data_IF_057711195830
#
_entry.id   IF_057711195830
#
_cell.length_a   1.000
_cell.length_b   1.000
_cell.length_c   1.000
_cell.angle_alpha   90.00
_cell.angle_beta   90.00
_cell.angle_gamma   90.00
#
_symmetry.space_group_name_H-M   'P 1'
#
loop_
_entity.id
_entity.type
_entity.pdbx_description
1 polymer ?
#
# COMPACT_ATOMS: atom_id res chain seq x y z
N UNK A 1 0.82 -37.50 32.53
CA UNK A 1 1.00 -35.55 32.72
C UNK A 1 1.21 -35.39 31.12
N UNK A 2 0.87 -34.67 30.37
CA UNK A 2 1.03 -34.67 28.47
C UNK A 2 1.99 -33.13 29.05
N UNK A 3 2.92 -33.43 28.61
CA UNK A 3 4.44 -32.22 28.37
C UNK A 3 4.27 -31.37 27.71
N UNK A 4 3.54 -29.97 28.08
CA UNK A 4 3.43 -29.15 27.39
C UNK A 4 4.34 -28.97 26.32
N UNK A 5 4.27 -28.84 25.00
CA UNK A 5 5.08 -28.62 24.08
C UNK A 5 5.00 -26.53 23.60
N UNK A 6 6.31 -26.27 24.17
CA UNK A 6 6.67 -25.25 24.06
C UNK A 6 6.42 -24.64 22.88
N UNK A 7 5.81 -23.58 22.89
CA UNK A 7 5.86 -22.79 21.49
C UNK A 7 7.02 -22.74 21.12
N UNK A 8 6.94 -22.68 19.38
CA UNK A 8 8.31 -22.42 18.66
C UNK A 8 8.84 -21.03 18.97
N UNK A 9 10.11 -20.63 19.56
CA UNK A 9 10.45 -19.33 20.46
C UNK A 9 10.87 -18.76 19.04
N UNK A 10 10.21 -17.47 19.00
CA UNK A 10 10.33 -16.75 18.08
C UNK A 10 12.12 -16.09 17.82
N UNK A 11 12.59 -17.10 17.14
CA UNK A 11 14.20 -16.42 17.31
C UNK A 11 14.20 -15.33 15.78
N UNK A 12 14.27 -13.96 16.64
CA UNK A 12 15.08 -12.85 15.99
C UNK A 12 14.28 -12.83 14.48
N UNK A 13 13.22 -12.80 14.42
CA UNK A 13 12.38 -12.02 13.25
C UNK A 13 12.98 -10.64 12.74
N UNK A 14 13.92 -10.29 11.80
CA UNK A 14 14.38 -8.94 11.99
C UNK A 14 13.35 -8.16 11.41
N UNK A 15 12.44 -8.66 11.08
CA UNK A 15 11.23 -7.86 10.62
C UNK A 15 10.03 -8.36 11.22
N UNK A 16 8.97 -6.95 12.43
CA UNK A 16 8.15 -7.12 12.95
C UNK A 16 7.21 -7.64 12.36
N UNK A 17 6.57 -8.57 12.39
CA UNK A 17 4.95 -8.98 10.96
C UNK A 17 4.55 -7.70 11.21
N UNK A 18 4.06 -7.57 10.12
CA UNK A 18 2.86 -6.50 9.69
C UNK A 18 1.28 -7.01 9.75
N UNK A 19 0.97 -7.34 10.87
CA UNK A 19 -0.25 -8.01 11.35
C UNK A 19 -0.94 -7.52 12.84
N UNK A 20 -2.00 -7.43 12.82
CA UNK A 20 -2.44 -7.27 14.32
C UNK A 20 -1.77 -8.45 15.20
N UNK A 21 -1.50 -8.05 16.19
CA UNK A 21 -0.73 -8.93 17.29
C UNK A 21 -1.85 -10.69 17.72
N UNK A 22 -2.88 -9.98 17.88
CA UNK A 22 -4.19 -10.83 17.95
C UNK A 22 -4.25 -12.18 17.07
N UNK A 23 -4.62 -11.49 15.58
CA UNK A 23 -4.81 -12.57 14.60
C UNK A 23 -3.83 -12.83 14.69
N UNK A 24 -2.14 -12.97 14.42
CA UNK A 24 -0.63 -13.44 14.48
C UNK A 24 -0.57 -14.73 15.62
N UNK A 25 -0.99 -14.22 16.51
CA UNK A 25 -1.15 -15.30 17.51
C UNK A 25 -2.08 -16.52 17.61
N UNK A 26 -3.36 -16.17 16.57
CA UNK A 26 -4.25 -17.23 16.77
C UNK A 26 -4.08 -17.89 15.47
N UNK A 27 -3.20 -17.69 14.54
CA UNK A 27 -2.96 -18.00 13.55
C UNK A 27 -1.79 -19.01 13.35
N UNK A 28 -0.78 -18.79 15.04
CA UNK A 28 0.30 -20.06 15.03
C UNK A 28 -0.09 -20.87 15.91
N UNK A 29 -1.32 -20.92 16.83
CA UNK A 29 -1.78 -21.71 17.29
C UNK A 29 -2.99 -23.13 16.92
N UNK A 30 -3.21 -22.05 15.79
CA UNK A 30 -4.02 -23.16 14.47
C UNK A 30 -2.64 -24.73 14.11
N UNK A 31 -3.47 -26.12 14.38
CA UNK A 31 -2.42 -26.89 14.24
C UNK A 31 -2.14 -26.93 12.72
N UNK A 32 -3.37 -26.34 12.11
CA UNK A 32 -3.07 -26.64 10.53
C UNK A 32 -1.67 -25.75 10.19
N UNK A 33 -1.79 -24.25 10.04
CA UNK A 33 -1.01 -23.51 10.14
C UNK A 33 0.30 -23.77 10.64
N UNK A 34 0.07 -23.80 11.69
CA UNK A 34 1.59 -24.52 12.86
C UNK A 34 2.62 -25.18 12.20
N UNK A 35 2.05 -26.74 11.60
CA UNK A 35 2.41 -27.88 11.16
C UNK A 35 3.26 -27.70 9.64
N UNK A 36 2.66 -26.44 9.10
CA UNK A 36 3.57 -26.50 7.69
C UNK A 36 4.75 -25.60 7.61
N UNK A 37 5.11 -24.83 6.19
CA UNK A 37 5.90 -23.83 6.31
C UNK A 37 5.44 -22.66 6.48
N UNK A 38 6.06 -22.16 7.05
CA UNK A 38 6.00 -20.64 7.90
C UNK A 38 6.98 -19.55 7.40
N UNK A 39 6.40 -18.56 6.48
CA UNK A 39 7.91 -17.75 6.03
C UNK A 39 8.26 -16.80 7.06
N UNK A 40 7.70 -16.76 8.06
CA UNK A 40 8.34 -16.07 9.38
C UNK A 40 9.49 -16.76 9.79
N UNK A 41 9.39 -18.08 9.65
CA UNK A 41 11.16 -18.60 10.41
C UNK A 41 11.90 -18.76 9.51
N UNK A 42 12.41 -18.38 8.06
CA UNK A 42 12.88 -18.61 7.22
C UNK A 42 13.50 -17.11 6.97
N UNK A 43 14.73 -17.10 6.71
CA UNK A 43 15.78 -15.83 6.62
C UNK A 43 15.25 -15.59 5.16
N UNK A 44 15.66 -16.35 4.23
CA UNK A 44 15.00 -15.47 2.75
C UNK A 44 13.83 -14.84 3.33
N UNK A 45 12.83 -15.28 2.91
CA UNK A 45 11.42 -14.95 3.31
C UNK A 45 11.09 -13.45 4.38
N UNK A 46 11.92 -13.60 5.80
CA UNK A 46 11.83 -12.15 6.39
C UNK A 46 12.35 -11.55 5.69
N UNK A 47 14.11 -11.09 4.43
CA UNK A 47 14.19 -10.02 4.22
C UNK A 47 13.71 -9.76 3.04
N UNK A 48 12.59 -10.62 2.51
CA UNK A 48 11.85 -10.33 1.36
C UNK A 48 10.37 -9.55 1.95
N UNK A 49 9.81 -10.20 2.41
CA UNK A 49 8.98 -9.03 3.65
C UNK A 49 9.56 -7.50 4.16
N UNK A 50 10.46 -7.54 4.85
CA UNK A 50 11.20 -6.70 5.02
C UNK A 50 11.11 -6.07 4.32
N UNK A 51 11.75 -5.89 2.82
CA UNK A 51 11.77 -4.92 1.60
C UNK A 51 10.45 -4.08 1.46
N UNK A 52 9.30 -5.18 1.24
CA UNK A 52 7.83 -4.95 1.55
C UNK A 52 7.54 -4.09 2.11
N UNK A 53 7.62 -4.57 3.21
CA UNK A 53 6.73 -3.85 4.45
C UNK A 53 7.44 -1.78 4.84
N UNK A 54 8.92 -1.94 4.29
CA UNK A 54 9.30 -0.90 4.43
C UNK A 54 9.11 0.16 3.24
N UNK A 55 8.51 -0.70 2.44
CA UNK A 55 8.08 0.18 0.92
C UNK A 55 9.26 0.50 0.34
N UNK A 56 10.27 -0.50 -0.30
CA UNK A 56 11.84 0.06 -0.55
C UNK A 56 11.34 -0.88 -2.02
N UNK A 57 10.60 -2.04 -2.00
CA UNK A 57 9.95 -2.62 -3.31
C UNK A 57 8.44 -2.12 -2.88
N UNK A 58 7.61 -2.28 -3.96
CA UNK A 58 6.14 -2.22 -4.74
C UNK A 58 5.86 -3.94 -3.79
N UNK A 59 4.47 -4.06 -3.23
CA UNK A 59 4.21 -5.53 -2.23
C UNK A 59 3.76 -6.18 -3.53
N UNK A 60 3.50 -6.06 -4.72
CA UNK A 60 3.51 -6.33 -6.08
C UNK A 60 4.53 -6.66 -6.82
N UNK A 61 5.95 -6.44 -6.16
CA UNK A 61 7.18 -7.16 -7.02
C UNK A 61 7.20 -8.31 -7.05
N UNK A 62 7.74 -8.63 -8.44
CA UNK A 62 7.79 -10.34 -8.81
C UNK A 62 9.16 -10.65 -8.32
N UNK A 63 9.53 -11.53 -7.62
CA UNK A 63 10.72 -12.31 -7.31
C UNK A 63 11.47 -13.20 -7.42
N UNK A 64 12.47 -13.40 -8.26
CA UNK A 64 13.19 -14.91 -8.81
C UNK A 64 13.65 -15.49 -7.06
N UNK A 65 12.76 -16.43 -7.03
CA UNK A 65 13.24 -17.13 -5.61
C UNK A 65 14.26 -18.14 -5.80
N UNK A 66 15.45 -18.20 -5.31
CA UNK A 66 16.54 -19.29 -5.91
C UNK A 66 15.83 -20.72 -5.30
N UNK A 67 16.00 -21.68 -6.21
CA UNK A 67 15.34 -22.83 -6.23
C UNK A 67 13.78 -23.16 -6.21
N UNK A 68 13.16 -22.50 -7.18
CA UNK A 68 11.98 -22.79 -7.72
C UNK A 68 11.78 -22.19 -9.19
N UNK A 69 11.42 -23.05 -10.26
CA UNK A 69 11.20 -22.36 -11.98
C UNK A 69 10.10 -21.45 -11.61
N UNK A 70 9.87 -20.77 -10.62
CA UNK A 70 8.75 -19.87 -10.64
C UNK A 70 9.44 -18.39 -9.93
N UNK A 71 9.06 -17.23 -10.91
CA UNK A 71 8.57 -16.47 -9.90
C UNK A 71 7.49 -15.76 -9.69
N UNK A 72 7.27 -14.73 -8.65
CA UNK A 72 5.77 -14.22 -8.31
C UNK A 72 5.87 -13.42 -7.39
N UNK A 73 4.95 -13.07 -7.14
CA UNK A 73 4.50 -11.76 -6.20
C UNK A 73 4.45 -12.52 -5.11
N UNK A 74 5.13 -11.71 -3.39
CA UNK A 74 4.95 -12.61 -2.58
C UNK A 74 3.55 -13.41 -2.15
N UNK A 75 2.62 -12.55 -2.24
CA UNK A 75 1.14 -13.06 -2.87
C UNK A 75 0.44 -14.21 -3.22
N UNK A 76 1.39 -14.71 -4.33
CA UNK A 76 1.39 -15.58 -5.27
C UNK A 76 1.92 -17.34 -4.95
N UNK A 77 3.13 -16.77 -4.21
CA UNK A 77 3.98 -17.64 -3.44
C UNK A 77 3.41 -17.95 -2.32
N UNK A 78 2.83 -17.35 -1.69
CA UNK A 78 1.95 -17.59 -0.22
C UNK A 78 0.97 -18.95 -0.78
N UNK A 79 0.09 -18.29 -2.33
CA UNK A 79 -1.36 -19.12 -2.79
C UNK A 79 -0.03 -20.84 -2.84
N UNK A 80 0.46 -20.41 -3.58
CA UNK A 80 1.84 -21.59 -3.85
C UNK A 80 2.02 -22.80 -3.32
N UNK A 81 2.85 -22.04 -2.05
CA UNK A 81 3.20 -22.76 -0.35
C UNK A 81 2.24 -23.35 0.47
N UNK A 82 0.88 -22.65 0.64
CA UNK A 82 -0.27 -22.59 1.54
C UNK A 82 0.24 -21.56 2.56
N UNK A 83 0.74 -20.75 2.58
CA UNK A 83 1.25 -19.97 3.81
C UNK A 83 0.38 -18.46 3.94
N UNK A 84 -0.42 -19.02 4.43
CA UNK A 84 -1.63 -18.38 5.75
C UNK A 84 -0.77 -16.86 5.91
N UNK A 85 -0.31 -17.30 6.98
CA UNK A 85 0.39 -15.70 7.65
C UNK A 85 0.99 -15.35 6.45
N UNK A 86 1.40 -15.60 5.45
CA UNK A 86 2.25 -14.60 4.29
C UNK A 86 1.35 -14.38 3.85
N UNK A 87 0.15 -14.79 3.30
CA UNK A 87 -1.06 -14.43 2.70
C UNK A 87 -1.52 -13.19 2.96
N UNK A 88 -1.71 -13.49 4.82
CA UNK A 88 -2.94 -12.42 5.56
C UNK A 88 -1.75 -11.05 5.45
N UNK A 89 -0.94 -11.17 5.25
CA UNK A 89 0.61 -10.00 5.56
C UNK A 89 0.16 -9.26 4.56
N UNK A 90 0.10 -10.03 2.96
CA UNK A 90 0.67 -9.21 2.00
C UNK A 90 -0.83 -8.43 1.45
N UNK A 91 -1.78 -9.11 1.77
CA UNK A 91 -2.93 -8.11 1.80
C UNK A 91 -3.09 -7.28 2.50
N UNK A 92 -2.64 -7.30 4.09
CA UNK A 92 -1.94 -6.04 4.89
C UNK A 92 -2.09 -5.22 4.79
N UNK A 93 -0.55 -5.21 3.82
CA UNK A 93 0.67 -3.74 2.94
C UNK A 93 -0.34 -3.93 1.61
N UNK A 94 -1.18 -4.42 1.18
CA UNK A 94 -2.30 -3.83 0.07
C UNK A 94 -2.12 -4.47 -0.92
N UNK A 95 -1.88 -6.37 -1.33
CA UNK A 95 -1.41 -6.68 -2.03
C UNK A 95 -2.63 -6.68 -3.63
N UNK A 96 -2.12 -6.59 -4.66
CA UNK A 96 -3.43 -6.75 -5.47
C UNK A 96 -3.93 -8.07 -5.45
N UNK A 97 -5.09 -8.66 -5.22
CA UNK A 97 -5.33 -9.86 -4.56
C UNK A 97 -5.77 -10.83 -6.16
N UNK A 98 -6.18 -9.86 -7.09
CA UNK A 98 -5.98 -10.49 -8.60
C UNK A 98 -4.94 -10.08 -9.69
N UNK A 99 -3.98 -10.04 -8.63
CA UNK A 99 -2.52 -9.94 -9.71
C UNK A 99 -2.42 -11.27 -10.42
N UNK A 100 -1.94 -11.06 -11.76
CA UNK A 100 -1.86 -12.48 -12.35
C UNK A 100 0.04 -12.39 -12.78
N UNK A 101 0.21 -13.82 -12.66
CA UNK A 101 1.98 -14.40 -13.42
C UNK A 101 1.73 -14.22 -14.30
N UNK A 102 3.11 -14.62 -15.41
CA UNK A 102 2.78 -15.13 -16.45
C UNK A 102 2.13 -15.98 -17.26
N UNK A 103 1.80 -16.46 -16.56
CA UNK A 103 0.58 -17.80 -17.20
C UNK A 103 -0.62 -17.11 -16.98
N UNK A 104 -1.14 -15.45 -16.73
CA UNK A 104 -2.21 -15.01 -16.62
C UNK A 104 -2.67 -15.86 -15.02
N UNK A 105 -2.45 -16.39 -14.49
CA UNK A 105 -3.40 -17.17 -13.26
C UNK A 105 -2.71 -15.78 -11.93
N UNK A 106 -4.02 -16.15 -11.27
CA UNK A 106 -4.31 -15.07 -9.71
C UNK A 106 -3.98 -16.20 -8.79
N UNK A 107 -3.60 -15.48 -7.76
CA UNK A 107 -3.40 -15.67 -6.28
C UNK A 107 -4.24 -16.95 -6.00
N UNK A 108 -5.64 -16.79 -6.33
CA UNK A 108 -7.09 -17.47 -6.18
C UNK A 108 -6.86 -19.39 -7.04
N UNK A 109 -6.28 -18.53 -8.59
CA UNK A 109 -6.56 -19.79 -8.99
C UNK A 109 -4.92 -20.53 -8.85
N UNK A 110 -3.69 -20.21 -8.16
CA UNK A 110 -3.19 -20.94 -7.87
C UNK A 110 -3.04 -21.76 -6.31
N UNK A 111 -4.03 -21.39 -5.68
CA UNK A 111 -4.37 -21.75 -4.77
C UNK A 111 -5.11 -23.00 -4.91
N UNK A 112 -6.25 -22.83 -5.80
CA UNK A 112 -6.92 -23.80 -6.08
C UNK A 112 -6.45 -25.21 -6.91
N UNK A 113 -5.82 -24.73 -8.15
CA UNK A 113 -5.01 -25.26 -8.81
C UNK A 113 -4.39 -26.48 -7.75
N UNK A 114 -3.63 -26.16 -6.77
CA UNK A 114 -2.29 -26.68 -5.75
C UNK A 114 -3.53 -27.55 -4.64
N UNK A 115 -4.67 -27.21 -4.65
CA UNK A 115 -5.69 -28.20 -3.81
C UNK A 115 -5.96 -28.79 -4.92
N UNK A 116 -6.08 -28.70 -5.93
CA UNK A 116 -6.90 -29.72 -7.07
C UNK A 116 -5.65 -30.77 -7.46
N UNK A 117 -4.28 -30.26 -7.76
CA UNK A 117 -3.41 -31.00 -8.65
C UNK A 117 -3.36 -32.48 -8.19
N UNK A 118 -3.36 -32.70 -6.84
CA UNK A 118 -2.97 -34.09 -6.39
C UNK A 118 -3.89 -35.11 -7.29
N UNK A 119 -5.26 -34.58 -7.18
CA UNK A 119 -6.32 -35.09 -8.07
C UNK A 119 -6.54 -35.57 -9.01
N UNK A 120 -6.09 -34.48 -9.82
CA UNK A 120 -6.27 -34.34 -11.35
C UNK A 120 -4.92 -35.19 -11.71
N UNK A 121 -3.78 -34.94 -11.56
CA UNK A 121 -2.59 -35.39 -12.46
C UNK A 121 -2.35 -36.80 -11.48
N UNK A 122 -1.90 -37.74 -11.77
CA UNK A 122 -0.62 -38.71 -11.86
C UNK A 122 0.47 -38.12 -11.52
N UNK A 123 1.46 -38.66 -10.39
CA UNK A 123 2.18 -38.43 -10.27
C UNK A 123 3.30 -37.84 -11.09
N UNK A 124 3.59 -39.13 -12.53
CA UNK A 124 4.42 -38.64 -13.30
C UNK A 124 3.89 -37.48 -14.30
N UNK A 125 2.70 -37.04 -14.18
CA UNK A 125 2.40 -35.49 -15.05
C UNK A 125 1.83 -34.10 -13.71
N UNK A 126 2.24 -34.57 -12.86
CA UNK A 126 2.31 -33.30 -12.35
C UNK A 126 3.40 -32.17 -12.36
N UNK A 127 2.65 -30.85 -12.61
CA UNK A 127 3.87 -29.36 -12.75
C UNK A 127 4.49 -29.59 -12.18
N UNK A 128 5.70 -29.06 -12.43
CA UNK A 128 7.06 -28.71 -11.18
C UNK A 128 6.26 -27.56 -10.08
N UNK A 129 5.71 -28.56 -9.50
CA UNK A 129 5.15 -27.66 -8.15
C UNK A 129 6.23 -28.01 -7.39
N UNK A 130 6.69 -27.25 -6.52
CA UNK A 130 7.85 -27.38 -4.85
C UNK A 130 7.31 -28.28 -4.57
N UNK A 131 8.19 -29.62 -4.17
CA UNK A 131 7.94 -30.73 -2.75
C UNK A 131 6.51 -30.68 -2.45
N UNK A 132 5.73 -31.01 -2.54
CA UNK A 132 3.86 -30.83 -2.03
C UNK A 132 4.71 -31.58 -0.36
N UNK A 133 4.26 -30.57 0.21
CA UNK A 133 4.91 -30.55 1.72
C UNK A 133 3.67 -31.03 2.04
N UNK A 134 3.57 -32.13 3.27
CA UNK A 134 2.95 -32.94 4.18
C UNK A 134 1.56 -31.47 4.73
N UNK A 135 0.11 -31.82 4.19
CA UNK A 135 -0.81 -31.02 4.96
C UNK A 135 -1.07 -29.46 3.87
N UNK A 136 -0.21 -29.48 2.73
CA UNK A 136 -0.30 -28.18 1.80
C UNK A 136 -1.46 -28.09 1.18
N UNK A 137 -2.82 -28.90 1.25
CA UNK A 137 -4.17 -29.03 0.62
C UNK A 137 -4.94 -28.33 1.74
N UNK A 138 -5.00 -28.90 3.14
CA UNK A 138 -5.64 -27.96 3.92
C UNK A 138 -5.47 -26.19 4.39
N UNK A 139 -3.99 -26.12 4.19
CA UNK A 139 -3.68 -24.81 4.36
C UNK A 139 -3.69 -23.92 2.95
N UNK A 140 -3.51 -24.54 1.79
CA UNK A 140 -3.91 -23.49 0.35
C UNK A 140 -5.55 -23.49 0.66
N UNK A 141 -6.38 -24.29 1.00
CA UNK A 141 -7.78 -24.67 1.52
C UNK A 141 -7.91 -22.99 2.22
N UNK A 142 -7.32 -22.84 3.13
CA UNK A 142 -7.55 -21.99 4.00
C UNK A 142 -6.75 -20.59 3.28
N UNK A 143 -6.05 -20.13 2.76
CA UNK A 143 -5.41 -19.35 1.35
C UNK A 143 -6.96 -19.12 0.91
N UNK A 144 -6.83 -19.87 -0.10
CA UNK A 144 -8.32 -19.83 -0.97
C UNK A 144 -9.44 -19.00 -0.14
N UNK A 145 -9.78 -19.58 0.61
CA UNK A 145 -10.74 -18.97 1.34
C UNK A 145 -11.11 -17.63 1.47
N UNK A 146 -9.44 -17.06 2.49
CA UNK A 146 -9.02 -15.87 2.54
C UNK A 146 -9.20 -14.96 1.46
N UNK A 147 -8.69 -15.22 0.08
CA UNK A 147 -8.90 -14.83 -0.71
C UNK A 147 -10.37 -14.45 -1.62
N UNK A 148 -10.87 -15.57 -1.54
CA UNK A 148 -12.41 -14.84 -1.93
C UNK A 148 -12.94 -14.32 -0.62
N UNK A 149 -12.61 -14.55 0.33
CA UNK A 149 -13.40 -13.27 1.61
C UNK A 149 -13.04 -12.18 1.63
N UNK A 150 -11.90 -11.82 1.06
CA UNK A 150 -11.55 -10.87 0.53
C UNK A 150 -11.52 -10.12 -1.03
N UNK A 151 -12.37 -10.61 -1.51
CA UNK A 151 -12.70 -10.41 -2.63
C UNK A 151 -11.87 -10.98 -3.92
N UNK A 152 -11.23 -11.62 -4.00
CA UNK A 152 -10.74 -12.03 -4.93
C UNK A 152 -11.56 -12.23 -6.37
N UNK A 153 -11.48 -11.94 -7.49
CA UNK A 153 -12.41 -12.57 -8.81
C UNK A 153 -12.12 -14.23 -8.62
N UNK A 154 -13.24 -14.41 -8.68
CA UNK A 154 -13.39 -16.31 -8.67
C UNK A 154 -14.14 -16.42 -9.98
N UNK A 155 -14.13 -15.81 -11.12
CA UNK A 155 -14.54 -15.98 -12.74
C UNK A 155 -13.24 -15.52 -13.52
N UNK A 156 -12.32 -15.88 -13.07
CA UNK A 156 -10.63 -15.44 -13.57
C UNK A 156 -11.03 -16.64 -14.80
N UNK A 157 -11.10 -16.66 -16.02
CA UNK A 157 -10.92 -17.84 -17.12
C UNK A 157 -9.06 -18.12 -17.36
N UNK A 158 -8.57 -19.39 -17.36
CA UNK A 158 -7.96 -19.87 -17.86
C UNK A 158 -7.72 -20.93 -18.11
N UNK A 159 -7.38 -21.03 -20.02
CA UNK A 159 -7.38 -22.55 -20.80
C UNK A 159 -8.51 -22.98 -20.72
N UNK A 160 -9.95 -22.19 -20.85
CA UNK A 160 -11.30 -22.29 -20.25
C UNK A 160 -11.65 -23.23 -19.34
N UNK A 161 -11.14 -22.90 -18.49
CA UNK A 161 -11.42 -23.01 -17.27
C UNK A 161 -11.36 -21.77 -15.68
N UNK A 162 -12.10 -22.12 -14.60
CA UNK A 162 -12.52 -21.29 -14.30
C UNK A 162 -11.96 -22.04 -12.58
N UNK A 163 -11.60 -21.20 -11.09
CA UNK A 163 -11.75 -21.86 -10.06
C UNK A 163 -12.95 -23.01 -10.02
N UNK A 164 -13.98 -22.52 -10.12
CA UNK A 164 -15.30 -22.65 -10.24
C UNK A 164 -14.72 -24.18 -11.33
N UNK A 165 -14.71 -24.25 -12.34
CA UNK A 165 -14.92 -25.48 -12.73
C UNK A 165 -13.47 -26.60 -12.59
N UNK A 166 -12.43 -25.79 -11.96
CA UNK A 166 -11.41 -26.72 -11.62
C UNK A 166 -11.73 -27.93 -10.07
N UNK A 167 -12.79 -26.81 -9.08
CA UNK A 167 -13.13 -27.98 -8.43
C UNK A 167 -13.56 -28.81 -8.58
N UNK A 168 -15.11 -28.22 -9.40
CA UNK A 168 -15.67 -29.74 -10.35
C UNK A 168 -14.80 -30.75 -10.87
N UNK A 169 -13.99 -30.76 -11.38
CA UNK A 169 -12.70 -31.82 -11.81
C UNK A 169 -12.25 -32.58 -11.22
N UNK A 170 -12.25 -32.06 -10.12
CA UNK A 170 -11.47 -32.97 -8.78
C UNK A 170 -12.40 -33.92 -8.41
N UNK A 171 -11.89 -35.10 -8.65
CA UNK A 171 -11.94 -36.61 -8.00
C UNK A 171 -12.88 -36.77 -6.42
N UNK A 172 -12.17 -35.69 -5.96
CA UNK A 172 -12.71 -35.70 -4.44
C UNK A 172 -13.39 -33.99 -4.44
N UNK A 173 -14.30 -33.50 -4.13
CA UNK A 173 -15.00 -32.46 -4.10
C UNK A 173 -14.96 -31.83 -2.73
N UNK A 174 -14.26 -30.77 -2.95
CA UNK A 174 -14.07 -29.48 -1.85
C UNK A 174 -15.25 -28.79 -1.66
N UNK A 175 -16.57 -29.27 -1.31
CA UNK A 175 -17.88 -28.94 -1.00
C UNK A 175 -17.70 -27.85 -0.24
N UNK A 176 -17.40 -27.27 0.42
CA UNK A 176 -16.75 -26.22 1.62
C UNK A 176 -16.68 -25.07 0.82
N UNK A 177 -15.52 -24.95 -0.65
CA UNK A 177 -14.71 -24.20 -1.36
C UNK A 177 -15.83 -24.14 -2.68
N UNK A 178 -16.33 -25.04 -3.19
CA UNK A 178 -17.16 -24.61 -4.11
C UNK A 178 -18.72 -23.50 -3.17
N UNK A 179 -19.21 -23.83 -2.29
CA UNK A 179 -19.97 -23.41 -1.79
C UNK A 179 -19.83 -21.87 -1.33
N UNK A 180 -18.45 -21.99 -1.03
CA UNK A 180 -17.98 -20.53 -0.92
C UNK A 180 -17.68 -19.74 -1.89
N UNK A 181 -16.88 -20.51 -3.59
CA UNK A 181 -17.24 -20.06 -4.50
C UNK A 181 -18.17 -19.87 -5.06
N UNK A 182 -19.38 -20.23 -5.10
CA UNK A 182 -20.64 -20.07 -5.82
C UNK A 182 -21.40 -18.77 -5.16
N UNK A 183 -21.20 -18.46 -3.74
CA UNK A 183 -21.72 -17.62 -2.84
C UNK A 183 -21.23 -16.48 -3.06
N UNK A 184 -19.90 -16.08 -3.50
CA UNK A 184 -18.96 -15.28 -3.86
C UNK A 184 -19.09 -14.47 -5.10
N UNK A 185 -20.11 -15.56 -6.23
CA UNK A 185 -20.50 -15.06 -7.41
C UNK A 185 -20.00 -15.70 -8.32
N UNK A 186 -19.61 -17.28 -8.12
CA UNK A 186 -19.09 -17.73 -9.40
C UNK A 186 -19.80 -18.18 -9.95
N UNK A 187 -19.64 -18.49 -11.48
CA UNK A 187 -20.34 -18.91 -12.72
C UNK A 187 -20.18 -20.22 -13.50
N UNK A 188 -21.34 -20.82 -13.66
CA UNK A 188 -20.91 -21.90 -14.32
C UNK A 188 -20.73 -21.88 -15.72
N UNK A 189 -20.67 -20.54 -16.32
CA UNK A 189 -20.43 -20.80 -17.61
C UNK A 189 -18.86 -20.54 -18.16
N UNK A 190 -18.94 -22.01 -18.50
CA UNK A 190 -17.97 -22.02 -19.83
C UNK A 190 -18.54 -23.74 -20.66
N UNK A 191 -19.10 -23.15 -21.83
CA UNK A 191 -19.67 -24.53 -22.75
C UNK A 191 -18.68 -26.20 -23.09
N UNK A 192 -17.65 -25.84 -21.74
CA UNK A 192 -16.96 -27.26 -21.63
C UNK A 192 -17.61 -28.25 -20.70
N UNK A 193 -18.31 -29.21 -21.12
CA UNK A 193 -19.33 -29.95 -20.90
C UNK A 193 -18.10 -31.17 -21.24
N UNK A 194 -17.18 -31.28 -22.01
CA UNK A 194 -16.17 -32.00 -22.41
C UNK A 194 -14.98 -32.17 -21.14
N UNK A 195 -15.00 -32.99 -20.02
CA UNK A 195 -13.85 -33.39 -18.93
C UNK A 195 -14.19 -33.51 -17.86
N UNK A 196 -15.31 -32.48 -17.57
CA UNK A 196 -15.77 -32.44 -16.39
C UNK A 196 -17.19 -33.93 -15.88
N UNK A 197 -16.52 -35.22 -15.14
CA UNK A 197 -16.64 -36.13 -14.52
C UNK A 197 -17.52 -35.98 -13.54
N UNK A 198 -18.99 -35.81 -13.26
CA UNK A 198 -19.94 -35.44 -12.53
C UNK A 198 -21.62 -36.70 -12.30
N UNK A 199 -21.32 -36.96 -11.19
CA UNK A 199 -22.56 -38.00 -10.78
C UNK A 199 -23.64 -37.35 -10.81
N UNK A 200 -24.71 -38.01 -10.91
CA UNK A 200 -26.35 -37.31 -10.86
C UNK A 200 -26.38 -36.42 -9.52
N UNK A 201 -25.69 -36.91 -8.53
CA UNK A 201 -25.77 -36.02 -6.86
C UNK A 201 -25.21 -35.39 -6.96
N UNK A 202 -23.97 -35.10 -7.93
CA UNK A 202 -23.08 -33.80 -7.90
C UNK A 202 -23.53 -32.32 -8.43
N UNK A 203 -23.96 -32.86 -9.81
CA UNK A 203 -24.88 -32.15 -10.10
C UNK A 203 -26.10 -31.34 -9.86
N UNK A 204 -26.87 -32.10 -9.57
CA UNK A 204 -27.78 -31.44 -8.01
C UNK A 204 -28.03 -30.54 -7.54
N UNK A 205 -26.25 -31.09 -6.55
CA UNK A 205 -25.90 -30.33 -5.40
C UNK A 205 -25.37 -29.07 -6.25
N UNK A 206 -25.28 -28.80 -7.20
CA UNK A 206 -24.34 -27.73 -7.81
C UNK A 206 -25.36 -26.91 -8.17
N UNK A 207 -26.63 -27.14 -8.98
CA UNK A 207 -27.51 -26.59 -9.53
C UNK A 207 -28.99 -26.19 -7.86
N UNK A 208 -28.69 -26.78 -6.96
CA UNK A 208 -29.31 -26.32 -5.88
C UNK A 208 -28.51 -25.50 -5.31
N UNK A 209 -27.12 -25.44 -5.22
CA UNK A 209 -26.06 -24.08 -4.50
C UNK A 209 -26.37 -22.67 -5.39
N UNK A 210 -26.45 -22.72 -7.36
CA UNK A 210 -26.37 -21.82 -7.64
C UNK A 210 -28.08 -21.62 -7.74
N UNK A 211 -28.77 -21.89 -7.66
CA UNK A 211 -30.30 -21.47 -7.16
C UNK A 211 -30.44 -20.66 -5.86
N UNK A 212 -29.84 -21.67 -4.81
CA UNK A 212 -29.77 -20.70 -3.77
C UNK A 212 -28.83 -19.78 -3.33
N UNK A 213 -27.92 -19.11 -4.60
CA UNK A 213 -26.76 -18.01 -3.88
C UNK A 213 -27.59 -16.69 -3.87
N UNK A 214 -27.06 -16.20 -3.14
CA UNK A 214 -27.35 -15.27 -2.79
C UNK A 214 -27.10 -13.53 -3.88
N UNK A 215 -28.08 -13.00 -3.98
CA UNK A 215 -28.29 -11.85 -5.33
C UNK A 215 -27.09 -11.08 -5.13
N UNK A 216 -26.64 -10.65 -3.87
CA UNK A 216 -25.00 -9.85 -2.97
C UNK A 216 -23.84 -10.71 -3.18
N UNK A 217 -23.07 -10.32 -3.21
CA UNK A 217 -21.97 -11.15 -2.52
C UNK A 217 -21.62 -10.28 -0.99
N UNK A 218 -21.24 -11.95 -0.29
CA UNK A 218 -21.11 -11.38 1.15
C UNK A 218 -20.43 -10.44 1.30
N UNK A 219 -20.43 -9.51 2.30
CA UNK A 219 -19.74 -8.24 2.83
C UNK A 219 -18.31 -8.50 2.97
N UNK A 220 -17.25 -7.79 2.42
CA UNK A 220 -16.11 -8.01 2.78
C UNK A 220 -16.05 -7.86 4.54
N UNK A 221 -14.82 -8.91 4.53
CA UNK A 221 -14.27 -8.26 6.33
C UNK A 221 -12.72 -7.41 5.56
N UNK A 222 -13.12 -6.19 6.97
CA UNK A 222 -11.83 -5.00 6.10
C UNK A 222 -10.46 -5.81 6.22
N UNK A 223 -9.44 -5.15 5.50
CA UNK A 223 -8.24 -5.95 5.03
C UNK A 223 -7.23 -5.47 6.29
N UNK A 224 -7.90 -4.80 7.13
CA UNK A 224 -7.12 -4.28 8.30
C UNK A 224 -7.04 -5.61 9.24
N UNK A 225 -7.29 -6.65 9.17
CA UNK A 225 -8.29 -7.69 9.92
C UNK A 225 -8.34 -7.52 11.22
N UNK A 226 -9.52 -6.48 11.68
CA UNK A 226 -9.90 -6.24 12.90
C UNK A 226 -10.70 -7.04 13.39
N UNK A 227 -11.31 -7.81 12.17
CA UNK A 227 -12.90 -8.78 12.35
C UNK A 227 -14.04 -7.76 12.29
N UNK A 228 -14.04 -6.39 11.94
CA UNK A 228 -14.96 -5.92 11.84
C UNK A 228 -15.20 -5.79 9.63
N UNK A 229 -16.54 -5.65 9.31
CA UNK A 229 -16.73 -5.27 7.68
C UNK A 229 -15.99 -4.05 7.23
N UNK A 230 -15.47 -4.45 6.03
CA UNK A 230 -15.02 -2.83 5.32
C UNK A 230 -16.01 -1.66 5.69
N UNK A 231 -17.18 -1.98 5.20
CA UNK A 231 -17.82 -0.68 5.23
C UNK A 231 -18.12 0.07 6.88
N UNK A 232 -17.70 -0.89 7.83
CA UNK A 232 -17.93 -0.06 8.92
C UNK A 232 -16.38 0.09 9.79
N UNK A 233 -15.38 -0.11 9.26
CA UNK A 233 -14.06 -0.09 9.68
C UNK A 233 -13.21 1.03 8.47
N UNK A 234 -12.64 0.63 7.77
CA UNK A 234 -11.75 1.81 6.54
C UNK A 234 -13.00 2.78 5.68
N UNK A 235 -14.03 1.83 5.51
CA UNK A 235 -14.73 2.57 4.23
C UNK A 235 -15.96 3.90 5.18
N UNK A 236 -15.97 3.99 6.63
CA UNK A 236 -15.93 5.08 6.87
C UNK A 236 -14.89 6.16 7.39
N UNK A 237 -13.92 6.14 6.73
CA UNK A 237 -13.22 6.78 6.64
C UNK A 237 -11.42 6.06 6.94
N UNK A 238 -10.36 7.52 7.24
CA UNK A 238 -9.22 7.17 7.58
C UNK A 238 -8.63 6.31 8.94
N UNK A 239 -7.78 5.23 8.97
CA UNK A 239 -7.70 4.41 10.14
C UNK A 239 -6.64 5.12 10.87
N UNK A 240 -6.08 5.31 12.29
CA UNK A 240 -4.58 5.71 12.72
C UNK A 240 -3.58 4.16 12.37
N UNK A 241 -2.65 4.39 11.42
CA UNK A 241 -1.77 3.77 10.96
C UNK A 241 -1.24 2.74 12.66
N UNK A 242 -0.94 1.88 12.08
CA UNK A 242 -0.34 0.53 13.87
C UNK A 242 1.14 0.78 14.06
N UNK A 243 1.11 1.30 15.45
CA UNK A 243 2.41 1.77 16.15
C UNK A 243 3.31 0.67 15.71
N UNK A 244 3.21 -1.05 15.98
CA UNK A 244 4.17 -1.77 15.91
C UNK A 244 4.78 -2.29 14.61
N UNK A 245 4.05 -1.53 13.32
CA UNK A 245 4.33 -1.55 12.12
C UNK A 245 5.54 -1.12 11.84
N UNK A 246 6.30 -1.24 10.37
CA UNK A 246 7.13 -0.71 9.97
C UNK A 246 6.48 1.17 9.75
N UNK A 247 7.60 2.03 9.76
CA UNK A 247 7.51 3.36 9.75
C UNK A 247 7.20 3.31 8.06
N UNK A 248 6.25 3.83 7.36
CA UNK A 248 6.28 4.20 5.80
C UNK A 248 7.37 5.28 5.16
N UNK A 249 8.17 6.10 6.06
CA UNK A 249 9.11 6.67 5.53
C UNK A 249 10.48 5.65 5.08
N UNK A 250 10.43 4.49 4.51
CA UNK A 250 11.65 3.59 5.09
C UNK A 250 12.72 3.53 5.60
N UNK A 251 12.45 4.36 6.61
CA UNK A 251 13.48 4.23 7.61
C UNK A 251 13.69 2.82 8.67
N UNK A 252 13.54 1.85 8.21
CA UNK A 252 13.72 0.66 8.90
C UNK A 252 12.97 0.25 9.89
N UNK A 253 12.62 1.31 11.23
CA UNK A 253 12.10 1.68 12.03
C UNK A 253 10.53 1.40 12.50
N UNK A 254 10.12 0.98 13.71
CA UNK A 254 8.57 1.08 13.78
C UNK A 254 8.00 2.17 13.45
N UNK A 255 6.94 2.50 13.67
CA UNK A 255 6.39 3.42 13.43
C UNK A 255 6.43 4.37 14.80
N UNK A 256 6.36 3.69 15.94
CA UNK A 256 6.06 4.05 17.07
C UNK A 256 7.44 4.92 17.35
N UNK A 257 8.39 4.53 16.88
CA UNK A 257 10.31 4.92 17.35
C UNK A 257 10.48 5.54 16.19
N UNK A 258 9.70 5.88 15.14
CA UNK A 258 10.26 6.99 13.86
C UNK A 258 9.26 8.21 13.74
N UNK A 259 8.39 8.01 12.80
CA UNK A 259 7.42 8.98 12.38
C UNK A 259 6.58 9.65 13.21
N UNK A 260 6.10 8.69 14.51
CA UNK A 260 4.98 9.15 15.53
C UNK A 260 5.87 9.83 16.41
N UNK A 261 7.25 9.80 16.75
CA UNK A 261 7.99 10.19 17.77
C UNK A 261 8.75 12.02 17.07
N UNK A 262 8.67 12.09 15.87
CA UNK A 262 8.61 13.02 15.02
C UNK A 262 7.61 13.87 14.98
N UNK A 263 6.54 13.42 15.63
CA UNK A 263 5.00 14.32 15.24
C UNK A 263 4.46 13.99 13.72
N UNK A 264 4.83 13.45 13.12
CA UNK A 264 4.35 12.84 11.86
C UNK A 264 3.58 11.69 11.62
N UNK A 265 2.23 12.15 11.20
CA UNK A 265 0.98 11.39 11.72
C UNK A 265 0.82 10.69 10.31
N UNK A 266 1.04 9.22 10.35
CA UNK A 266 0.03 8.06 9.28
C UNK A 266 -1.21 7.83 9.23
N UNK A 267 -1.75 7.49 8.76
CA UNK A 267 -3.25 7.14 8.13
C UNK A 267 -3.48 5.65 7.46
N UNK A 268 -4.39 4.92 7.92
CA UNK A 268 -4.41 3.97 6.71
C UNK A 268 -5.58 4.35 6.15
N UNK A 269 -5.84 4.38 5.10
CA UNK A 269 -6.62 4.72 3.89
C UNK A 269 -7.23 3.52 3.15
N UNK A 270 -8.59 3.28 2.74
CA UNK A 270 -9.08 2.49 1.82
C UNK A 270 -9.06 3.13 0.75
N UNK A 271 -8.69 2.41 -0.34
CA UNK A 271 -7.74 2.99 -2.03
C UNK A 271 -9.35 2.09 -2.73
N UNK A 272 -10.65 3.15 -3.17
CA UNK A 272 -11.65 2.19 -3.49
C UNK A 272 -11.09 1.62 -5.29
N UNK A 273 -10.72 2.59 -5.54
CA UNK A 273 -10.00 1.77 -7.03
C UNK A 273 -9.29 0.79 -7.22
N UNK A 274 -8.80 1.03 -5.99
CA UNK A 274 -7.25 -0.68 -6.31
C UNK A 274 -7.64 -1.52 -5.12
N UNK A 275 -8.65 -1.19 -4.45
CA UNK A 275 -9.72 -2.10 -3.25
C UNK A 275 -8.41 -2.66 -2.28
N UNK A 276 -7.32 -2.11 -2.10
CA UNK A 276 -6.32 -1.87 -0.94
C UNK A 276 -6.38 -1.31 0.21
N UNK A 277 -5.75 -1.31 1.31
CA UNK A 277 -5.41 -0.28 2.36
C UNK A 277 -4.22 0.24 2.12
N UNK A 278 -3.66 1.28 2.42
CA UNK A 278 -2.31 2.03 1.84
C UNK A 278 -2.06 3.30 3.02
N UNK A 279 -0.76 3.32 3.29
CA UNK A 279 -0.55 4.23 4.54
C UNK A 279 -0.27 5.94 3.38
N UNK A 280 -1.26 6.33 3.80
CA UNK A 280 -1.25 8.22 3.40
C UNK A 280 -1.05 9.01 4.87
N UNK A 281 0.05 9.73 4.56
CA UNK A 281 0.67 10.89 5.20
C UNK A 281 -0.65 12.00 5.44
N UNK A 282 -1.05 11.86 6.98
CA UNK A 282 -1.66 13.33 7.29
C UNK A 282 -0.66 14.58 7.27
N UNK A 283 -1.01 15.55 6.55
CA UNK A 283 -0.59 16.87 6.26
C UNK A 283 -0.79 17.98 7.38
N UNK A 284 -0.24 18.48 8.10
CA UNK A 284 -0.17 19.75 8.87
C UNK A 284 -0.26 20.80 8.36
N UNK A 285 -0.90 21.78 8.16
CA UNK A 285 -0.67 22.87 7.87
C UNK A 285 0.56 23.42 8.48
N UNK A 286 1.32 24.24 8.16
CA UNK A 286 2.93 24.43 8.67
C UNK A 286 1.76 25.92 9.34
N UNK A 287 1.37 26.29 10.32
CA UNK A 287 1.55 27.96 10.80
C UNK A 287 2.46 28.52 11.23
N UNK A 288 3.63 28.94 10.15
CA UNK A 288 4.37 29.39 10.53
C UNK A 288 3.64 30.85 11.02
N UNK A 289 4.46 30.90 12.54
CA UNK A 289 3.62 32.30 13.58
C UNK A 289 4.06 33.39 12.43
N UNK A 290 3.98 33.65 11.81
CA UNK A 290 4.35 35.64 11.00
C UNK A 290 4.28 36.66 11.67
N UNK A 291 5.54 37.38 11.71
CA UNK A 291 5.61 38.40 12.70
C UNK A 291 3.96 39.27 12.44
N UNK A 292 4.03 39.84 13.51
CA UNK A 292 3.25 40.81 13.13
C UNK A 292 3.25 41.69 11.70
N UNK A 293 3.84 42.07 11.60
CA UNK A 293 4.15 43.06 9.82
C UNK A 293 3.75 41.64 8.79
N UNK A 294 4.23 40.92 9.14
CA UNK A 294 3.89 39.62 7.59
C UNK A 294 2.04 39.04 8.12
N UNK A 295 1.56 38.90 8.79
CA UNK A 295 0.38 39.22 9.45
C UNK A 295 -0.26 40.47 8.80
N UNK A 296 0.04 41.82 8.79
CA UNK A 296 -0.38 43.33 8.48
C UNK A 296 -0.38 43.12 7.08
N UNK A 297 0.59 42.54 6.71
CA UNK A 297 0.88 42.33 4.35
C UNK A 297 -0.20 41.52 4.31
N UNK A 298 -0.13 40.48 5.07
CA UNK A 298 -1.35 39.25 4.54
C UNK A 298 -2.34 39.69 4.38
N UNK A 299 -2.98 40.31 6.08
CA UNK A 299 -4.39 41.04 6.21
C UNK A 299 -4.45 41.75 4.95
N UNK A 300 -3.66 42.40 4.62
CA UNK A 300 -3.95 43.89 3.52
C UNK A 300 -4.32 42.71 2.15
N UNK A 301 -3.45 41.62 1.66
CA UNK A 301 -3.70 40.91 0.69
C UNK A 301 -4.83 39.98 0.58
N UNK A 302 -5.28 39.50 1.94
CA UNK A 302 -6.83 39.06 2.21
C UNK A 302 -7.73 39.65 1.91
N UNK A 303 -7.51 40.88 2.00
CA UNK A 303 -9.02 42.07 2.23
C UNK A 303 -9.09 42.47 1.02
N UNK A 304 -8.27 42.07 -0.31
CA UNK A 304 -8.74 42.26 -1.85
C UNK A 304 -9.37 41.45 -2.49
N UNK A 305 -9.11 39.72 -1.71
CA UNK A 305 -9.29 38.50 -2.66
C UNK A 305 -10.49 37.67 -1.90
N UNK A 306 -11.33 38.03 -0.45
CA UNK A 306 -11.69 37.29 0.02
C UNK A 306 -11.66 35.94 0.77
N UNK A 307 -12.72 35.01 1.51
CA UNK A 307 -12.27 34.68 2.67
C UNK A 307 -11.45 33.28 2.98
N UNK A 308 -11.34 33.30 4.33
CA UNK A 308 -9.96 31.86 4.30
C UNK A 308 -10.83 30.43 3.96
N UNK A 309 -10.15 29.51 3.25
CA UNK A 309 -10.71 28.03 3.42
C UNK A 309 -10.86 27.31 4.61
N UNK A 310 -11.54 26.49 4.64
CA UNK A 310 -11.20 25.95 5.93
C UNK A 310 -10.23 24.83 5.37
N UNK A 311 -9.44 24.71 6.84
CA UNK A 311 -8.74 23.29 6.94
C UNK A 311 -8.89 22.69 7.52
N UNK A 312 -9.78 21.71 6.27
CA UNK A 312 -9.79 20.20 6.12
C UNK A 312 -9.03 19.58 6.28
N UNK A 313 -8.91 18.42 7.61
CA UNK A 313 -7.55 17.25 7.38
C UNK A 313 -7.18 16.88 6.27
N UNK A 314 -6.03 17.54 5.60
CA UNK A 314 -5.84 16.80 4.33
C UNK A 314 -5.33 15.62 4.42
N UNK A 315 -5.18 14.19 4.28
CA UNK A 315 -4.18 13.18 3.81
C UNK A 315 -4.01 12.77 2.95
N UNK A 316 -2.62 12.39 2.25
CA UNK A 316 -2.19 12.71 0.93
C UNK A 316 -1.18 11.27 0.97
N UNK A 317 -1.16 10.89 -0.36
CA UNK A 317 -0.46 9.64 -0.24
C UNK A 317 1.45 9.74 -0.87
N UNK A 318 2.20 9.22 -0.32
CA UNK A 318 3.86 9.26 -0.31
C UNK A 318 3.85 10.44 -1.84
N UNK A 319 3.41 9.50 -3.02
CA UNK A 319 3.45 9.75 -4.38
C UNK A 319 3.18 10.83 -4.53
N UNK A 320 1.98 11.49 -4.14
CA UNK A 320 1.45 12.99 -4.58
C UNK A 320 1.84 14.16 -3.98
N UNK A 321 2.62 14.39 -2.71
CA UNK A 321 3.18 15.22 -2.71
C UNK A 321 4.54 15.75 -3.06
N UNK A 322 4.27 16.74 -4.24
CA UNK A 322 5.29 17.12 -5.40
C UNK A 322 6.17 17.41 -4.14
N UNK A 323 7.90 17.10 -4.79
CA UNK A 323 9.34 17.28 -3.87
C UNK A 323 9.18 18.83 -4.02
N UNK A 324 9.67 19.59 -3.03
CA UNK A 324 9.02 21.17 -2.79
C UNK A 324 10.06 22.10 -3.65
N UNK A 325 10.87 21.60 -4.64
CA UNK A 325 11.05 21.91 -6.28
C UNK A 325 10.55 22.03 -6.76
N UNK A 326 9.60 21.65 -7.51
CA UNK A 326 8.14 20.99 -8.43
C UNK A 326 7.04 22.67 -8.44
N UNK A 327 7.10 22.65 -7.18
CA UNK A 327 5.94 24.00 -7.00
C UNK A 327 6.80 25.08 -6.85
N UNK A 328 6.55 26.06 -8.15
CA UNK A 328 6.65 27.26 -8.12
C UNK A 328 6.87 28.01 -6.99
N UNK A 329 7.77 28.74 -6.19
CA UNK A 329 7.10 28.81 -4.85
C UNK A 329 6.37 29.76 -4.51
N UNK A 330 5.27 30.30 -5.05
CA UNK A 330 4.17 31.21 -5.09
C UNK A 330 3.36 30.66 -4.29
N UNK A 331 2.68 31.15 -3.69
CA UNK A 331 1.45 30.65 -3.18
C UNK A 331 0.52 30.75 -4.21
N UNK A 332 -0.47 29.11 -4.27
CA UNK A 332 -2.02 29.54 -5.10
C UNK A 332 -2.65 30.77 -5.20
N UNK A 333 -2.55 31.98 -4.14
CA UNK A 333 -2.71 33.06 -4.21
C UNK A 333 -2.07 33.69 -4.67
N UNK A 334 -0.78 33.62 -5.55
CA UNK A 334 0.33 34.54 -6.29
C UNK A 334 0.69 33.84 -7.13
N UNK A 335 -0.50 32.95 -8.18
CA UNK A 335 -0.19 32.28 -9.30
C UNK A 335 0.33 33.54 -10.38
N UNK A 336 0.06 34.33 -10.04
CA UNK A 336 0.42 35.76 -11.14
C UNK A 336 1.72 36.28 -11.22
N UNK A 337 2.46 35.78 -11.97
CA UNK A 337 4.10 36.38 -11.81
C UNK A 337 4.40 37.93 -12.29
N UNK A 338 3.13 38.69 -11.85
CA UNK A 338 3.21 40.33 -11.95
C UNK A 338 3.18 40.53 -10.99
N UNK A 339 2.16 39.66 -9.96
CA UNK A 339 1.74 40.16 -8.37
C UNK A 339 3.38 40.07 -7.30
N UNK A 340 4.04 39.20 -7.54
CA UNK A 340 5.21 38.96 -6.70
C UNK A 340 6.00 40.49 -6.86
N UNK A 341 6.56 40.91 -8.04
CA UNK A 341 7.25 42.17 -8.33
C UNK A 341 6.64 43.45 -7.73
N UNK A 342 5.58 43.38 -8.15
CA UNK A 342 4.57 44.33 -7.32
C UNK A 342 4.69 44.42 -5.71
N UNK A 343 4.16 43.57 -5.30
CA UNK A 343 3.98 43.13 -3.77
C UNK A 343 6.04 43.78 -3.33
N UNK A 344 6.82 42.90 -3.98
CA UNK A 344 8.29 43.57 -3.45
C UNK A 344 8.39 44.72 -3.50
N UNK A 345 8.22 45.39 -4.73
CA UNK A 345 8.47 46.92 -4.81
C UNK A 345 7.62 47.47 -3.61
N UNK A 346 6.69 47.65 -3.30
CA UNK A 346 5.84 48.26 -2.64
C UNK A 346 6.30 47.76 -1.04
N UNK A 347 7.26 46.54 -0.41
CA UNK A 347 7.78 46.45 0.62
C UNK A 347 9.11 46.97 0.57
N UNK A 348 9.93 47.10 -0.09
CA UNK A 348 10.80 47.49 -0.53
C UNK A 348 11.07 49.35 -0.40
N UNK A 349 9.98 49.80 -1.00
CA UNK A 349 9.44 51.47 -0.65
C UNK A 349 8.99 51.68 0.54
N UNK A 350 8.35 50.62 1.29
CA UNK A 350 8.41 50.88 2.65
C UNK A 350 8.98 50.65 4.04
N UNK A 351 10.40 50.09 3.15
CA UNK A 351 11.69 49.59 4.00
C UNK A 351 11.35 48.20 4.73
N UNK A 352 10.45 47.58 4.67
CA UNK A 352 9.97 46.32 5.45
C UNK A 352 10.76 45.00 4.83
N UNK A 353 11.23 45.21 3.82
CA UNK A 353 12.21 44.29 3.41
C UNK A 353 13.53 45.01 2.76
N UNK A 354 14.29 44.22 3.14
CA UNK A 354 16.44 44.55 2.36
C UNK A 354 16.11 44.58 1.17
N UNK A 355 16.79 45.51 0.07
CA UNK A 355 16.44 46.11 -1.04
C UNK A 355 17.38 45.03 -2.12
N UNK A 356 18.31 44.27 -1.24
CA UNK A 356 19.38 43.49 -2.09
C UNK A 356 18.62 42.07 -1.89
N UNK A 357 18.08 41.71 -0.88
CA UNK A 357 16.70 40.58 -0.54
C UNK A 357 15.81 40.52 -1.61
N UNK A 358 14.79 42.17 -1.87
CA UNK A 358 13.88 41.77 -2.68
C UNK A 358 13.77 41.72 -4.17
N UNK A 359 15.29 41.97 -4.47
CA UNK A 359 16.23 42.02 -5.88
C UNK A 359 16.52 40.72 -6.04
N UNK A 360 17.31 39.54 -5.45
CA UNK A 360 17.58 38.38 -5.12
C UNK A 360 16.32 37.41 -5.53
N UNK A 361 15.13 37.77 -4.83
CA UNK A 361 14.52 36.96 -4.51
C UNK A 361 13.42 36.95 -5.93
N UNK A 362 13.12 38.31 -6.71
CA UNK A 362 12.73 38.16 -7.53
C UNK A 362 13.42 37.77 -8.76
N UNK A 363 15.11 37.41 -8.93
CA UNK A 363 15.63 36.43 -9.99
C UNK A 363 15.59 35.35 -9.33
N UNK A 364 15.44 34.48 -8.21
CA UNK A 364 15.54 33.31 -8.13
C UNK A 364 13.93 32.80 -7.97
N UNK A 365 13.39 33.22 -8.16
CA UNK A 365 11.75 32.84 -7.57
C UNK A 365 11.88 31.96 -6.67
N UNK A 366 12.57 32.37 -5.72
CA UNK A 366 12.64 31.12 -4.69
C UNK A 366 11.91 32.10 -3.54
N UNK A 367 10.57 30.87 -3.09
CA UNK A 367 10.38 31.16 -1.67
C UNK A 367 10.59 30.09 -0.84
N UNK A 368 11.21 30.64 0.69
CA UNK A 368 11.06 29.67 1.47
C UNK A 368 10.12 28.91 2.52
N UNK A 369 9.40 28.30 1.49
CA UNK A 369 7.72 27.89 2.04
C UNK A 369 8.09 26.60 1.44
N UNK A 370 8.41 25.59 2.80
CA UNK A 370 8.56 23.97 2.55
C UNK A 370 6.90 23.61 2.35
N UNK A 371 6.89 23.83 1.02
CA UNK A 371 5.18 23.64 0.63
C UNK A 371 5.04 21.93 0.09
N UNK A 372 6.78 21.45 -0.15
CA UNK A 372 6.44 19.96 -0.32
C UNK A 372 7.51 18.95 1.01
N UNK A 373 8.17 17.62 0.25
CA UNK A 373 9.11 17.03 0.87
C UNK A 373 10.49 17.77 0.77
N UNK A 374 11.32 17.58 2.03
CA UNK A 374 12.69 18.14 2.18
C UNK A 374 13.34 18.08 0.69
N UNK A 375 13.85 19.05 0.44
CA UNK A 375 14.47 19.23 -0.78
C UNK A 375 15.75 18.67 -0.64
N UNK A 376 16.26 17.97 -1.76
CA UNK A 376 17.54 17.38 -1.77
C UNK A 376 18.87 18.47 -0.92
N UNK A 377 19.99 18.16 -0.58
CA UNK A 377 20.73 19.09 0.10
C UNK A 377 21.61 19.78 -1.06
N UNK A 378 21.42 18.72 -2.16
CA UNK A 378 22.68 19.49 -3.25
C UNK A 378 21.97 20.71 -3.89
N UNK A 379 20.57 20.45 -4.11
CA UNK A 379 19.44 21.40 -4.88
C UNK A 379 19.44 22.97 -3.72
N UNK A 380 19.20 22.23 -2.38
CA UNK A 380 19.12 23.14 -1.43
C UNK A 380 20.32 24.19 -1.77
N UNK A 381 21.47 23.97 -1.43
CA UNK A 381 22.72 24.29 -1.39
C UNK A 381 23.23 25.28 -3.40
N UNK A 382 22.35 24.80 -4.26
CA UNK A 382 22.70 25.05 -5.19
C UNK A 382 21.55 26.30 -5.41
N UNK A 383 20.48 26.78 -4.91
CA UNK A 383 19.64 27.67 -4.76
C UNK A 383 20.10 28.58 -3.99
N UNK A 384 20.79 28.05 -2.66
CA UNK A 384 21.26 29.09 -1.66
C UNK A 384 22.17 29.90 -2.18
N UNK A 385 23.74 29.35 -3.22
CA UNK A 385 24.45 29.91 -3.75
C UNK A 385 23.70 30.56 -5.28
N UNK A 386 23.02 30.45 -5.67
CA UNK A 386 22.56 31.40 -7.12
C UNK A 386 21.72 32.56 -5.80
N UNK A 387 21.11 32.74 -5.21
CA UNK A 387 20.52 33.59 -3.91
C UNK A 387 21.48 34.13 -4.06
N UNK A 388 22.82 33.94 -3.40
CA UNK A 388 23.41 34.68 -2.59
C UNK A 388 24.14 34.99 -3.58
N UNK A 389 24.50 35.03 -4.94
CA UNK A 389 25.06 36.12 -5.78
C UNK A 389 24.77 36.65 -6.38
N UNK A 390 23.32 36.92 -6.47
CA UNK A 390 22.29 38.14 -6.93
C UNK A 390 22.26 38.99 -5.54
N UNK A 391 22.07 38.52 -4.32
CA UNK A 391 22.72 39.75 -3.09
C UNK A 391 23.48 40.25 -3.55
N UNK A 392 24.84 39.70 -3.42
CA UNK A 392 25.91 39.85 -4.05
C UNK A 392 26.38 41.16 -5.37
N UNK A 393 25.43 40.99 -6.55
CA UNK A 393 25.57 41.45 -7.53
C UNK A 393 25.10 42.79 -7.10
N UNK A 394 23.71 42.58 -6.11
CA UNK A 394 22.95 44.03 -5.79
C UNK A 394 23.73 45.19 -5.22
N UNK A 395 24.52 44.33 -4.03
CA UNK A 395 25.66 45.37 -3.24
C UNK A 395 26.57 45.89 -4.32
N UNK A 396 27.12 45.03 -4.89
CA UNK A 396 28.18 45.79 -5.82
C UNK A 396 27.68 47.12 -6.60
N UNK A 397 26.30 46.79 -7.52
CA UNK A 397 25.33 47.90 -7.71
C UNK A 397 25.42 49.39 -7.34
N UNK A 398 25.01 49.11 -5.80
CA UNK A 398 24.46 50.19 -4.99
C UNK A 398 25.71 50.41 -4.77
N UNK A 399 27.54 49.60 -4.22
CA UNK A 399 28.30 50.55 -4.19
C UNK A 399 28.92 51.35 -4.58
N UNK A 400 28.80 50.39 -6.25
CA UNK A 400 29.29 51.35 -7.47
C UNK A 400 28.75 53.17 -7.55
N UNK A 401 27.46 52.69 -7.77
CA UNK A 401 26.75 53.83 -7.55
C UNK A 401 26.52 55.08 -6.42
N UNK A 402 26.99 54.41 -5.34
CA UNK A 402 27.36 55.51 -4.39
C UNK A 402 28.89 55.69 -4.88
N UNK A 403 29.48 55.21 -4.86
CA UNK A 403 30.89 56.09 -5.53
C UNK A 403 30.81 57.01 -6.79
N UNK A 404 29.86 57.04 -7.28
CA UNK A 404 29.59 57.66 -8.94
C UNK A 404 29.11 58.95 -8.00
N UNK A 405 27.93 58.94 -6.82
CA UNK A 405 27.16 60.42 -6.54
C UNK A 405 25.87 59.76 -7.29
N UNK A 406 25.33 58.62 -7.23
CA UNK A 406 24.14 58.43 -7.97
C UNK A 406 23.34 58.02 -7.27
#
# INVERSE_FOLDING_TARGET
MPTTRRAPSMSASKCPPQLPRTLLRELLRDPVVAGGHISFSQSEYDGLRGEVAIRAQPVDHIWPLGGMAYQGTLLQIAATMGDLPLAYEMIRLGANINATDQFGRTPLFIAVQAITTLDLFPEEHQPPVPNILPGMGPRSKMVASLLIEQHADVNVILNNETCLTLTMRAKVKQWDLIELLITHGAREDLGTRNGVVQCAEEKERISELLRMRPKKRPPRLCPCFSRRLLADCHGKGPRPFPYHFFCPCQSRSVYAKCCKKRKVSWRDVWNEERRIIEPWRKEMPIYLPLSQDATNIISGIRRVYGTPIPVTEMVRRRTDVPLAVTQLGLPPEMEDRVMLPLCLCTLMRSESVDRAFGFAVAKVVWHVRPLGRKVPKKYAAGLARAFNKHVDDEVRILVWCSLQGL
#
